data_IF_059041599594
#
_entry.id   IF_059041599594
#
_cell.length_a   1.000
_cell.length_b   1.000
_cell.length_c   1.000
_cell.angle_alpha   90.00
_cell.angle_beta   90.00
_cell.angle_gamma   90.00
#
_symmetry.space_group_name_H-M   'P 1'
#
loop_
_entity.id
_entity.type
_entity.pdbx_description
1 polymer ?
#
# COMPACT_ATOMS: atom_id res chain seq x y z
N UNK A 1 11.87 -1.71 48.06
CA UNK A 1 10.78 -0.56 47.30
C UNK A 1 10.92 -0.17 45.68
N UNK A 2 12.10 -0.35 45.28
CA UNK A 2 12.62 -0.20 43.46
C UNK A 2 12.65 -1.07 42.57
N UNK A 3 12.54 -2.76 43.37
CA UNK A 3 12.60 -3.94 42.37
C UNK A 3 11.12 -4.40 42.10
N UNK A 4 10.57 -4.16 43.07
CA UNK A 4 8.61 -4.52 42.90
C UNK A 4 8.52 -3.51 41.19
N UNK A 5 8.79 -2.35 41.23
CA UNK A 5 8.41 -1.40 40.28
C UNK A 5 9.25 -1.75 39.01
N UNK A 6 10.27 -2.15 38.60
CA UNK A 6 11.02 -3.15 37.79
C UNK A 6 10.40 -4.19 37.39
N UNK A 7 10.08 -5.00 38.11
CA UNK A 7 9.51 -6.43 37.61
C UNK A 7 7.79 -6.01 37.15
N UNK A 8 7.44 -4.79 37.82
CA UNK A 8 6.05 -4.70 36.91
C UNK A 8 6.26 -3.93 35.55
N UNK A 9 7.21 -3.14 35.43
CA UNK A 9 7.33 -2.65 33.99
C UNK A 9 8.38 -3.80 33.03
N UNK A 10 9.13 -4.53 33.81
CA UNK A 10 9.18 -5.71 32.64
C UNK A 10 7.98 -6.58 32.22
N UNK A 11 6.60 -7.21 33.10
CA UNK A 11 6.38 -7.46 32.93
C UNK A 11 4.92 -6.96 31.36
N UNK A 12 4.65 -5.95 31.89
CA UNK A 12 4.36 -4.68 30.99
C UNK A 12 4.48 -4.69 29.70
N UNK A 13 6.13 -4.10 29.57
CA UNK A 13 6.74 -4.89 28.32
C UNK A 13 6.79 -5.91 27.72
N UNK A 14 6.44 -7.20 28.26
CA UNK A 14 6.41 -8.45 27.58
C UNK A 14 5.31 -8.42 27.09
N UNK A 15 4.03 -8.05 28.16
CA UNK A 15 3.14 -8.00 27.74
C UNK A 15 2.43 -7.51 26.01
N UNK A 16 3.19 -6.50 26.11
CA UNK A 16 3.17 -4.96 25.04
C UNK A 16 3.77 -5.79 24.00
N UNK A 17 4.91 -6.52 24.13
CA UNK A 17 5.64 -7.40 22.90
C UNK A 17 4.84 -8.30 23.04
N UNK A 18 3.77 -9.41 23.29
CA UNK A 18 3.04 -10.23 23.02
C UNK A 18 1.95 -9.57 22.41
N UNK A 19 1.22 -8.03 22.26
CA UNK A 19 0.39 -8.12 21.59
C UNK A 19 0.86 -7.44 20.46
N UNK A 20 1.86 -6.51 20.68
CA UNK A 20 2.65 -6.12 19.15
C UNK A 20 2.77 -7.06 18.23
N UNK A 21 3.59 -8.58 18.76
CA UNK A 21 3.55 -9.71 17.83
C UNK A 21 2.50 -10.27 17.58
N UNK A 22 1.25 -10.54 18.40
CA UNK A 22 0.02 -10.70 17.54
C UNK A 22 -0.51 -9.72 16.69
N UNK A 23 -0.36 -8.46 17.21
CA UNK A 23 -1.01 -7.26 15.86
C UNK A 23 -0.29 -7.83 14.45
N UNK A 24 1.16 -8.07 14.64
CA UNK A 24 1.97 -8.32 13.58
C UNK A 24 1.67 -9.76 12.97
N UNK A 25 1.13 -10.67 13.60
CA UNK A 25 0.83 -11.39 12.47
C UNK A 25 -0.44 -11.53 11.94
N UNK A 26 -1.11 -10.68 12.66
CA UNK A 26 -3.04 -10.09 12.00
C UNK A 26 -2.75 -9.24 10.93
N UNK A 27 -2.10 -8.24 10.71
CA UNK A 27 -1.60 -7.41 9.76
C UNK A 27 -1.02 -8.36 8.61
N UNK A 28 -0.34 -8.87 8.93
CA UNK A 28 0.51 -9.49 7.90
C UNK A 28 -0.25 -10.59 7.36
N UNK A 29 -1.38 -11.58 7.80
CA UNK A 29 -2.31 -12.41 7.21
C UNK A 29 -3.70 -11.26 6.74
N UNK A 30 -3.51 -9.77 6.74
CA UNK A 30 -4.66 -9.24 6.22
C UNK A 30 -3.60 -9.00 4.61
N UNK A 31 -2.65 -8.34 4.65
CA UNK A 31 -1.82 -8.24 3.76
C UNK A 31 -2.14 -9.22 2.75
N UNK A 32 -1.50 -11.01 3.13
CA UNK A 32 -1.84 -11.83 2.14
C UNK A 32 -3.23 -12.23 1.68
N UNK A 33 -3.99 -11.92 2.72
CA UNK A 33 -5.66 -12.04 2.25
C UNK A 33 -5.85 -10.68 1.03
N UNK A 34 -5.44 -9.53 1.09
CA UNK A 34 -5.66 -8.71 0.44
C UNK A 34 -4.72 -8.76 -0.75
N UNK A 35 -3.50 -9.41 -0.70
CA UNK A 35 -2.89 -9.23 -2.17
C UNK A 35 -3.59 -10.57 -3.08
N UNK A 36 -4.11 -11.07 -2.21
CA UNK A 36 -5.19 -12.85 -3.27
C UNK A 36 -6.01 -11.58 -3.53
N UNK A 37 -6.73 -10.77 -3.14
CA UNK A 37 -8.15 -10.03 -3.87
C UNK A 37 -7.47 -8.92 -4.95
N UNK A 38 -6.39 -8.25 -4.45
CA UNK A 38 -5.78 -7.11 -5.76
C UNK A 38 -5.22 -8.08 -6.70
N UNK A 39 -5.07 -9.12 -6.90
CA UNK A 39 -4.56 -9.79 -8.22
C UNK A 39 -5.83 -10.45 -8.78
N UNK A 40 -6.89 -10.74 -8.16
CA UNK A 40 -8.43 -11.33 -8.63
C UNK A 40 -8.67 -10.22 -9.70
N UNK A 41 -8.35 -8.61 -9.00
CA UNK A 41 -9.40 -7.04 -9.03
C UNK A 41 -7.96 -7.14 -10.56
N UNK A 42 -7.17 -7.29 -10.67
CA UNK A 42 -6.07 -7.20 -11.30
C UNK A 42 -6.58 -7.66 -12.79
N UNK A 43 -6.55 -9.60 -12.45
CA UNK A 43 -7.09 -10.15 -13.22
C UNK A 43 -8.60 -9.44 -14.37
N UNK A 44 -9.57 -9.14 -13.15
CA UNK A 44 -10.48 -8.50 -13.74
C UNK A 44 -10.64 -7.26 -14.66
N UNK A 45 -9.80 -6.54 -13.87
CA UNK A 45 -9.34 -5.21 -14.37
C UNK A 45 -8.55 -5.11 -16.35
N UNK A 46 -7.22 -6.15 -16.35
CA UNK A 46 -7.15 -6.80 -17.85
C UNK A 46 -8.30 -6.97 -18.72
N UNK A 47 -9.30 -7.72 -18.11
CA UNK A 47 -10.00 -8.38 -18.88
C UNK A 47 -11.28 -7.52 -19.25
N UNK A 48 -11.60 -6.70 -18.49
CA UNK A 48 -12.37 -5.94 -18.87
C UNK A 48 -11.54 -4.43 -19.78
N UNK A 49 -10.61 -3.95 -19.29
CA UNK A 49 -9.86 -3.24 -20.38
C UNK A 49 -9.47 -4.17 -22.03
N UNK A 50 -9.18 -5.45 -21.81
CA UNK A 50 -8.91 -6.05 -23.49
C UNK A 50 -10.79 -6.23 -24.12
N UNK A 51 -11.96 -5.89 -23.23
CA UNK A 51 -13.21 -6.06 -23.65
C UNK A 51 -13.28 -4.24 -24.25
N UNK A 52 -12.42 -3.41 -23.31
CA UNK A 52 -13.18 -2.07 -24.06
C UNK A 52 -11.88 -1.73 -25.43
N UNK A 53 -11.04 -2.18 -25.37
CA UNK A 53 -10.42 -2.19 -26.11
C UNK A 53 -10.93 -2.88 -28.00
N UNK A 54 -11.57 -4.33 -27.45
CA UNK A 54 -12.58 -4.80 -28.46
C UNK A 54 -13.46 -3.97 -29.09
N UNK A 55 -14.24 -3.08 -27.71
CA UNK A 55 -15.55 -1.96 -28.14
C UNK A 55 -14.97 -0.85 -29.08
N UNK A 56 -14.05 -0.90 -28.48
CA UNK A 56 -13.33 0.48 -29.34
C UNK A 56 -12.56 0.25 -30.55
N UNK A 57 -12.56 -1.03 -31.18
CA UNK A 57 -12.42 -1.12 -32.56
C UNK A 57 -13.70 -1.77 -33.57
N UNK A 58 -14.58 -1.63 -32.38
CA UNK A 58 -16.13 -1.93 -33.42
C UNK A 58 -17.45 -0.91 -32.93
N UNK A 59 -16.74 0.02 -32.60
CA UNK A 59 -17.40 1.68 -32.13
C UNK A 59 -18.70 1.93 -33.26
N UNK A 60 -18.37 1.54 -34.69
CA UNK A 60 -19.28 1.73 -35.35
C UNK A 60 -20.49 0.52 -35.79
N UNK A 61 -20.64 -0.29 -35.16
CA UNK A 61 -21.33 -1.86 -35.17
C UNK A 61 -21.95 -1.72 -33.92
N UNK A 62 -21.68 -1.22 -32.79
CA UNK A 62 -22.45 -1.37 -31.35
C UNK A 62 -22.97 -0.23 -31.20
N UNK A 63 -24.48 -0.60 -30.06
CA UNK A 63 -25.01 0.08 -29.82
C UNK A 63 -24.26 1.26 -28.25
N UNK A 64 -24.42 2.85 -28.93
CA UNK A 64 -24.28 3.27 -28.08
C UNK A 64 -24.47 3.33 -25.88
N UNK A 65 -25.37 2.84 -25.92
CA UNK A 65 -25.20 1.87 -24.80
C UNK A 65 -24.84 0.77 -24.10
N UNK A 66 -24.43 -0.02 -25.22
CA UNK A 66 -22.78 -0.69 -25.08
C UNK A 66 -21.88 -0.37 -25.07
N UNK A 67 -21.42 0.90 -25.38
CA UNK A 67 -20.36 1.53 -25.09
C UNK A 67 -19.76 1.88 -23.59
N UNK A 68 -20.95 2.81 -23.70
CA UNK A 68 -21.64 3.36 -22.00
C UNK A 68 -21.54 2.46 -20.86
N UNK A 69 -21.79 0.86 -21.14
CA UNK A 69 -21.59 0.19 -20.62
C UNK A 69 -20.38 -0.44 -20.01
N UNK A 70 -19.56 -0.52 -21.42
CA UNK A 70 -18.06 -1.43 -21.50
C UNK A 70 -17.43 0.00 -20.48
N UNK A 71 -17.68 1.24 -20.65
CA UNK A 71 -16.23 2.21 -20.18
C UNK A 71 -17.05 2.44 -18.70
N UNK A 72 -17.89 2.18 -18.23
CA UNK A 72 -18.82 2.75 -17.10
C UNK A 72 -18.26 0.98 -16.06
N UNK A 73 -18.26 0.00 -17.21
CA UNK A 73 -17.26 -1.28 -15.96
C UNK A 73 -15.78 -1.28 -15.98
N UNK A 74 -15.12 -0.64 -16.77
CA UNK A 74 -13.79 -0.67 -16.86
C UNK A 74 -13.24 0.70 -15.63
N UNK A 75 -14.36 1.31 -15.81
CA UNK A 75 -14.62 2.74 -14.70
C UNK A 75 -14.47 2.31 -12.98
N UNK A 76 -15.59 1.31 -12.72
CA UNK A 76 -15.51 0.21 -11.69
C UNK A 76 -14.16 -0.32 -11.26
N UNK A 77 -14.08 -1.28 -12.30
CA UNK A 77 -13.12 -2.06 -11.93
C UNK A 77 -11.57 -1.17 -11.84
N UNK A 78 -11.20 -0.26 -12.07
CA UNK A 78 -10.16 0.47 -12.49
C UNK A 78 -10.20 1.01 -10.73
N UNK A 79 -11.49 1.36 -10.32
CA UNK A 79 -11.41 2.76 -9.31
C UNK A 79 -11.42 1.57 -7.91
N UNK A 80 -12.07 0.41 -7.74
CA UNK A 80 -12.04 -1.09 -6.95
C UNK A 80 -10.27 -1.34 -6.72
N UNK A 81 -9.73 -1.17 -7.69
CA UNK A 81 -8.43 -1.96 -8.24
C UNK A 81 -7.61 -0.81 -6.92
N UNK A 82 -8.06 0.65 -7.18
CA UNK A 82 -6.98 1.53 -6.91
C UNK A 82 -7.56 1.64 -5.98
N UNK A 83 -8.83 1.57 -4.86
CA UNK A 83 -9.40 1.78 -3.63
C UNK A 83 -8.08 0.40 -2.82
N UNK A 84 -8.25 -1.15 -3.19
CA UNK A 84 -7.94 -1.93 -2.59
C UNK A 84 -5.78 -1.66 -2.86
N UNK A 85 -5.65 -0.94 -3.67
CA UNK A 85 -3.85 -0.60 -3.81
C UNK A 85 -3.55 0.04 -2.56
N UNK A 86 -4.21 1.06 -2.15
CA UNK A 86 -3.97 2.18 -0.69
C UNK A 86 -4.25 1.33 0.58
N UNK A 87 -5.66 0.72 0.17
CA UNK A 87 -5.53 -0.32 1.57
C UNK A 87 -4.56 -1.44 1.80
N UNK A 88 -3.94 -1.93 1.07
CA UNK A 88 -3.04 -2.44 0.92
C UNK A 88 -1.55 -1.63 1.31
N UNK A 89 -1.29 -0.57 1.15
CA UNK A 89 -0.35 0.53 0.93
C UNK A 89 -0.26 0.54 2.75
N UNK A 90 -1.94 0.95 3.07
CA UNK A 90 -1.72 1.55 4.74
C UNK A 90 -1.01 0.04 5.31
N UNK A 91 -1.66 -1.11 4.92
CA UNK A 91 -1.45 -2.17 6.09
C UNK A 91 0.35 -2.56 6.13
N UNK A 92 0.26 -2.31 5.12
CA UNK A 92 2.46 -2.51 4.70
C UNK A 92 2.84 -1.28 6.01
N UNK A 93 2.17 -0.13 5.88
CA UNK A 93 2.61 1.13 6.12
C UNK A 93 2.46 0.66 8.10
N UNK A 94 1.51 0.24 8.22
CA UNK A 94 0.93 -0.37 10.03
C UNK A 94 1.99 -1.54 10.38
N UNK A 95 2.39 -2.32 9.27
CA UNK A 95 3.37 -3.65 9.21
C UNK A 95 4.80 -3.11 9.98
N UNK A 96 4.91 -2.03 8.57
CA UNK A 96 6.56 -1.80 9.23
C UNK A 96 6.30 -0.82 10.44
N UNK A 97 5.55 -0.09 11.01
CA UNK A 97 5.23 0.69 12.16
C UNK A 97 5.28 -0.07 13.46
N UNK A 98 4.98 -1.48 13.48
CA UNK A 98 4.82 -2.94 13.88
C UNK A 98 5.82 -2.93 14.46
N UNK A 99 6.74 -3.84 12.99
CA UNK A 99 8.39 -4.04 13.58
C UNK A 99 9.07 -2.95 13.78
N UNK A 100 8.74 -1.84 13.62
CA UNK A 100 9.71 -0.92 14.48
C UNK A 100 9.70 -0.90 15.91
N UNK A 101 8.21 -0.50 16.79
CA UNK A 101 7.68 -0.91 17.85
C UNK A 101 8.18 -2.07 18.70
N UNK A 102 8.20 -3.36 17.79
CA UNK A 102 8.83 -4.85 18.06
C UNK A 102 10.44 -3.88 18.53
N UNK A 103 11.11 -4.22 17.61
CA UNK A 103 12.26 -3.68 18.07
C UNK A 103 13.09 -2.72 18.61
N UNK A 104 11.96 -1.78 19.04
CA UNK A 104 12.67 -0.87 20.46
C UNK A 104 12.37 -1.33 21.23
N UNK A 105 11.20 -2.05 21.39
CA UNK A 105 10.79 -2.87 22.63
C UNK A 105 11.88 -3.75 23.22
N UNK A 106 12.31 -4.87 22.06
CA UNK A 106 12.93 -5.54 22.65
C UNK A 106 14.32 -5.05 22.41
N UNK A 107 15.22 -3.20 22.20
CA UNK A 107 16.35 -3.31 22.72
C UNK A 107 15.91 -3.11 24.22
N UNK A 108 14.87 -2.33 24.58
CA UNK A 108 14.98 -1.46 26.03
C UNK A 108 14.83 -3.36 26.85
N UNK A 109 14.41 -3.97 26.40
CA UNK A 109 14.00 -5.05 27.09
C UNK A 109 15.83 -5.70 27.35
N UNK A 110 16.42 -5.94 25.73
CA UNK A 110 17.59 -6.31 26.35
C UNK A 110 18.82 -5.62 26.79
N UNK A 111 18.43 -3.86 27.05
CA UNK A 111 19.70 -3.36 27.64
C UNK A 111 19.48 -2.85 29.23
N UNK A 112 17.70 -3.34 29.47
CA UNK A 112 17.61 -3.34 31.26
C UNK A 112 17.88 -4.35 31.98
N UNK A 113 18.36 -5.59 31.47
CA UNK A 113 19.20 -7.03 31.31
C UNK A 113 20.39 -7.20 31.74
N UNK A 114 21.21 -6.13 31.27
CA UNK A 114 22.82 -6.43 31.07
C UNK A 114 23.31 -4.67 32.44
N UNK A 115 22.07 -5.00 33.43
CA UNK A 115 22.67 -4.06 34.80
C UNK A 115 23.02 -4.47 35.93
N UNK A 116 23.68 -5.32 35.94
CA UNK A 116 24.76 -6.03 37.21
C UNK A 116 25.99 -6.76 36.54
N UNK A 117 27.21 -5.90 35.73
CA UNK A 117 28.86 -6.52 36.05
C UNK A 117 29.64 -5.30 35.02
N UNK A 118 30.34 -4.63 35.90
CA UNK A 118 31.76 -4.39 35.76
C UNK A 118 32.42 -4.01 33.88
N UNK A 119 32.54 -2.46 33.87
CA UNK A 119 33.36 -1.90 33.11
C UNK A 119 33.96 -2.28 31.74
N UNK A 120 33.79 -2.18 30.74
CA UNK A 120 34.65 -1.83 29.92
C UNK A 120 34.33 -1.91 28.08
N UNK A 121 34.53 -1.10 27.75
CA UNK A 121 34.57 -0.61 25.94
C UNK A 121 32.76 0.34 25.76
N UNK A 122 32.68 1.73 25.73
CA UNK A 122 32.67 3.07 25.01
C UNK A 122 33.04 2.36 23.94
N UNK A 123 32.69 2.39 22.76
CA UNK A 123 32.81 2.98 21.46
C UNK A 123 32.07 1.60 20.17
N UNK A 124 31.19 0.89 20.45
CA UNK A 124 30.44 -0.02 19.46
C UNK A 124 29.11 -0.06 19.38
N UNK A 125 28.59 0.56 20.05
CA UNK A 125 26.85 0.87 19.71
C UNK A 125 26.21 1.41 19.32
N UNK A 126 27.07 2.75 19.30
CA UNK A 126 27.09 4.03 18.12
C UNK A 126 26.91 3.41 17.02
N UNK A 127 27.97 2.89 16.32
CA UNK A 127 28.18 2.50 15.05
C UNK A 127 27.03 1.64 14.55
N UNK A 128 26.21 0.44 14.86
CA UNK A 128 25.13 -0.10 14.79
C UNK A 128 24.09 0.09 14.81
N UNK A 129 23.64 0.97 15.13
CA UNK A 129 22.40 1.82 15.56
C UNK A 129 22.37 3.08 14.55
N UNK A 130 23.02 3.55 13.89
CA UNK A 130 23.72 4.53 13.07
C UNK A 130 23.80 3.92 11.35
N UNK A 131 24.46 2.24 11.64
CA UNK A 131 24.44 1.53 10.14
C UNK A 131 23.01 1.09 9.88
N UNK A 132 21.41 0.98 11.14
CA UNK A 132 20.42 0.63 10.97
C UNK A 132 19.90 1.85 10.55
N UNK A 133 19.85 2.87 10.92
CA UNK A 133 19.56 4.30 10.64
C UNK A 133 19.50 4.36 9.40
N UNK A 134 20.87 4.35 8.19
CA UNK A 134 20.87 4.17 7.76
C UNK A 134 20.78 3.64 6.33
N UNK A 135 20.58 2.46 6.46
CA UNK A 135 19.94 1.22 5.85
C UNK A 135 18.47 1.36 5.89
N UNK A 136 17.60 1.82 6.91
CA UNK A 136 16.32 2.32 7.36
C UNK A 136 15.99 3.66 6.21
N UNK A 137 16.99 4.53 6.08
CA UNK A 137 16.43 5.90 5.74
C UNK A 137 16.92 5.58 3.93
N UNK A 138 17.81 4.47 3.41
CA UNK A 138 18.07 3.97 2.20
C UNK A 138 16.79 3.16 1.74
N UNK A 139 16.33 2.28 2.80
CA UNK A 139 14.52 1.50 2.38
C UNK A 139 13.56 3.02 2.30
N UNK A 140 13.51 3.40 2.86
CA UNK A 140 12.64 4.23 3.28
C UNK A 140 12.79 5.15 2.10
N UNK A 141 13.80 5.70 1.92
CA UNK A 141 14.00 6.56 0.67
C UNK A 141 13.02 5.83 -0.53
N UNK A 142 13.92 4.70 -0.73
CA UNK A 142 13.61 3.49 -1.91
C UNK A 142 11.98 3.38 -1.73
N UNK A 143 11.25 3.20 -0.63
CA UNK A 143 9.75 2.81 -0.49
C UNK A 143 8.79 4.35 -1.27
N UNK A 144 9.86 5.86 -0.85
CA UNK A 144 9.17 6.59 -1.26
C UNK A 144 9.22 6.97 -2.77
N UNK A 145 10.00 6.72 -3.35
CA UNK A 145 10.74 6.36 -4.33
C UNK A 145 9.25 5.87 -5.44
N UNK A 146 9.67 4.05 -4.46
CA UNK A 146 8.70 3.42 -4.95
C UNK A 146 7.35 4.18 -4.96
N UNK A 147 6.54 4.53 -4.27
CA UNK A 147 5.44 4.80 -3.61
C UNK A 147 5.06 6.24 -4.45
N UNK A 148 6.27 7.01 -4.88
CA UNK A 148 5.60 7.87 -5.67
C UNK A 148 5.65 7.99 -7.37
N UNK A 149 6.54 6.56 -7.73
CA UNK A 149 6.86 6.12 -8.85
C UNK A 149 4.98 5.57 -9.45
N UNK A 150 4.49 4.54 -8.00
CA UNK A 150 3.18 3.53 -8.54
C UNK A 150 2.19 5.11 -7.95
N UNK A 151 2.33 5.67 -7.29
CA UNK A 151 0.84 7.15 -6.93
C UNK A 151 1.26 8.02 -8.09
N UNK A 152 1.82 8.32 -8.99
CA UNK A 152 1.91 9.59 -9.50
C UNK A 152 1.76 8.88 -10.72
N UNK A 153 2.22 7.95 -11.69
CA UNK A 153 2.40 7.04 -12.85
C UNK A 153 0.64 6.37 -12.94
N UNK A 154 -0.04 5.55 -12.40
CA UNK A 154 -1.29 5.25 -12.43
C UNK A 154 -2.39 6.09 -12.14
N UNK A 155 -1.81 6.69 -10.26
CA UNK A 155 -3.07 7.85 -10.53
C UNK A 155 -3.39 8.93 -11.35
N UNK A 156 -2.63 9.57 -12.12
CA UNK A 156 -2.33 10.08 -13.32
C UNK A 156 -3.23 9.57 -14.37
N UNK A 157 -2.24 8.43 -14.90
CA UNK A 157 -3.51 7.70 -16.13
C UNK A 157 -5.07 7.48 -15.35
N UNK A 158 -5.54 6.97 -14.56
CA UNK A 158 -6.75 7.05 -14.15
C UNK A 158 -7.36 8.29 -13.89
N UNK A 159 -6.81 9.14 -13.60
CA UNK A 159 -7.37 10.51 -13.56
C UNK A 159 -7.80 10.81 -15.00
N UNK A 160 -6.57 10.53 -16.32
CA UNK A 160 -6.83 11.02 -17.47
C UNK A 160 -7.81 10.46 -17.95
N UNK A 161 -7.79 8.91 -17.32
CA UNK A 161 -9.17 8.14 -18.39
C UNK A 161 -10.26 8.21 -17.69
N UNK A 162 -10.11 8.54 -16.53
CA UNK A 162 -11.57 8.99 -15.96
C UNK A 162 -12.29 10.66 -16.39
N UNK A 163 -11.35 11.49 -16.51
CA UNK A 163 -11.49 12.94 -17.34
C UNK A 163 -12.23 12.73 -18.89
N UNK A 164 -11.32 11.58 -19.33
CA UNK A 164 -11.40 11.41 -21.06
C UNK A 164 -13.19 10.79 -21.23
N UNK A 165 -12.94 9.59 -19.93
CA UNK A 165 -14.34 9.09 -20.29
C UNK A 165 -15.25 9.70 -20.20
N UNK A 166 -15.36 10.73 -18.61
CA UNK A 166 -16.59 11.55 -18.51
C UNK A 166 -16.92 12.38 -19.67
N UNK A 167 -15.60 13.32 -20.54
CA UNK A 167 -15.61 14.29 -21.87
C UNK A 167 -16.13 13.12 -22.53
N UNK A 168 -15.78 11.94 -23.50
CA UNK A 168 -16.30 11.37 -24.03
C UNK A 168 -18.20 10.43 -23.82
N UNK A 169 -18.33 10.71 -22.50
CA UNK A 169 -19.88 10.50 -22.82
C UNK A 169 -20.64 11.83 -22.66
N UNK A 170 -20.08 13.16 -21.80
CA UNK A 170 -20.70 14.10 -22.86
C UNK A 170 -20.65 14.60 -23.70
N UNK A 171 -19.78 14.03 -24.98
CA UNK A 171 -19.48 14.73 -26.28
C UNK A 171 -20.54 13.33 -26.84
N UNK A 172 -20.50 12.09 -26.52
CA UNK A 172 -21.92 11.22 -26.82
C UNK A 172 -22.97 11.96 -27.21
N UNK A 173 -23.67 12.57 -26.41
CA UNK A 173 -24.86 12.64 -25.67
C UNK A 173 -24.92 14.19 -26.81
N UNK A 174 -24.03 14.90 -27.24
CA UNK A 174 -23.76 15.97 -27.87
C UNK A 174 -23.98 16.07 -29.61
N UNK A 175 -22.73 15.61 -29.88
CA UNK A 175 -22.29 15.25 -30.64
C UNK A 175 -21.23 13.44 -31.06
N UNK A 176 -21.61 12.57 -31.97
CA UNK A 176 -20.88 11.35 -31.70
C UNK A 176 -19.48 11.75 -32.45
N UNK A 177 -19.41 12.77 -33.48
CA UNK A 177 -18.51 12.49 -34.12
C UNK A 177 -17.39 13.37 -33.75
N UNK A 178 -17.07 14.22 -32.44
CA UNK A 178 -16.13 14.67 -31.50
C UNK A 178 -15.68 13.83 -30.61
N UNK A 179 -16.86 13.20 -30.22
CA UNK A 179 -16.27 12.10 -29.34
C UNK A 179 -15.39 10.92 -29.50
N UNK A 180 -15.30 10.85 -30.93
CA UNK A 180 -14.05 9.84 -31.79
C UNK A 180 -12.91 10.55 -31.96
N UNK A 181 -12.35 12.66 -31.74
CA UNK A 181 -11.35 13.10 -31.37
C UNK A 181 -10.66 13.23 -30.46
N UNK A 182 -11.32 13.04 -29.06
CA UNK A 182 -10.79 13.25 -27.93
C UNK A 182 -10.39 11.09 -27.11
N UNK A 183 -11.11 10.60 -28.19
CA UNK A 183 -10.85 8.95 -28.08
C UNK A 183 -9.34 8.54 -28.39
N UNK A 184 -8.91 9.07 -29.18
CA UNK A 184 -7.38 8.74 -29.60
C UNK A 184 -6.14 9.96 -29.02
#
# INVERSE_FOLDING_TARGET
MTTENLSGEELDLKKELDDVTKALREVTLMIEQSQGELTKLAQRNAAITTHLQQVQGQMDSLPPQEIRNAYDSALDAQQRLFVMRGQLEKLQAEKIHLERLKTVLGTTGLSSTEGDDSAKHSSGGKSTLASVEMLVNAQETERQRLSRQMHDGPAQALSNFILQTEIAMRLFDIDAAQAKEELN
#
